data_IF_537277147611
#
_entry.id   IF_537277147611
#
_cell.length_a   1.000
_cell.length_b   1.000
_cell.length_c   1.000
_cell.angle_alpha   90.00
_cell.angle_beta   90.00
_cell.angle_gamma   90.00
#
_symmetry.space_group_name_H-M   'P 1'
#
loop_
_entity.id
_entity.type
_entity.pdbx_description
1 polymer ?
#
# COMPACT_ATOMS: atom_id res chain seq x y z
N UNK A 1 -6.77 0.21 -20.39
CA UNK A 1 -5.44 0.26 -19.51
C UNK A 1 -4.44 1.22 -19.87
N UNK A 2 -3.95 1.52 -20.99
CA UNK A 2 -3.06 2.79 -21.45
C UNK A 2 -3.39 4.12 -21.07
N UNK A 3 -5.08 4.45 -21.13
CA UNK A 3 -5.64 5.41 -20.96
C UNK A 3 -5.67 6.34 -19.79
N UNK A 4 -5.85 5.15 -18.87
CA UNK A 4 -5.84 5.37 -17.15
C UNK A 4 -4.56 5.94 -16.85
N UNK A 5 -3.21 5.17 -17.09
CA UNK A 5 -1.53 5.18 -17.11
C UNK A 5 -1.57 6.65 -17.99
N UNK A 6 -2.11 6.81 -18.66
CA UNK A 6 -2.37 8.34 -20.13
C UNK A 6 -2.50 9.62 -19.22
N UNK A 7 -3.20 9.67 -18.16
CA UNK A 7 -4.12 10.89 -17.84
C UNK A 7 -3.30 11.22 -17.14
N UNK A 8 -2.18 11.04 -17.06
CA UNK A 8 -1.41 11.90 -15.42
C UNK A 8 -0.74 13.66 -16.21
N UNK A 9 -0.53 14.23 -15.31
CA UNK A 9 -0.13 15.39 -15.66
C UNK A 9 2.18 15.24 -15.68
N UNK A 10 2.44 15.02 -17.20
CA UNK A 10 3.56 15.08 -16.44
C UNK A 10 4.55 15.59 -16.17
N UNK A 11 4.35 16.33 -15.61
CA UNK A 11 4.99 17.69 -14.66
C UNK A 11 5.17 17.03 -13.30
N UNK A 12 3.69 16.58 -12.51
CA UNK A 12 3.86 15.74 -11.76
C UNK A 12 4.99 14.40 -11.60
N UNK A 13 5.56 14.66 -10.15
CA UNK A 13 6.41 13.67 -9.61
C UNK A 13 5.48 12.28 -9.42
N UNK A 14 6.36 11.69 -9.67
CA UNK A 14 5.69 10.27 -9.94
C UNK A 14 6.64 9.40 -8.35
N UNK A 15 7.29 9.99 -8.36
CA UNK A 15 8.25 8.79 -7.27
C UNK A 15 9.64 9.63 -6.82
N UNK A 16 9.95 9.24 -5.28
CA UNK A 16 10.64 9.84 -4.79
C UNK A 16 11.87 8.46 -4.61
N UNK A 17 12.91 8.45 -3.92
CA UNK A 17 13.72 7.55 -3.38
C UNK A 17 14.87 8.65 -2.87
N UNK A 18 16.31 7.66 -2.07
CA UNK A 18 17.48 7.89 -1.90
C UNK A 18 18.57 7.33 -2.61
N UNK A 19 19.30 7.82 -3.12
CA UNK A 19 20.48 7.11 -3.66
C UNK A 19 22.01 7.51 -3.10
N UNK A 20 22.56 6.88 -2.33
CA UNK A 20 23.47 7.26 -1.06
C UNK A 20 22.95 8.05 -0.34
N UNK A 21 23.21 9.29 -0.84
CA UNK A 21 23.38 10.92 0.31
C UNK A 21 22.60 12.36 -0.74
N UNK A 22 21.87 11.44 -1.92
CA UNK A 22 21.21 12.68 -3.07
C UNK A 22 20.01 11.93 -2.96
N UNK A 23 18.84 12.96 -2.40
CA UNK A 23 17.51 12.18 -2.91
C UNK A 23 17.34 12.86 -4.37
N UNK A 24 16.26 11.75 -5.09
CA UNK A 24 16.01 11.45 -6.37
C UNK A 24 14.54 11.49 -6.50
N UNK A 25 14.43 11.81 -7.77
CA UNK A 25 12.70 11.51 -8.16
C UNK A 25 13.04 11.83 -9.62
N UNK A 26 11.77 11.13 -10.29
CA UNK A 26 11.01 11.13 -11.10
C UNK A 26 9.48 11.63 -11.88
N UNK A 27 9.27 12.13 -12.87
CA UNK A 27 8.07 12.37 -13.48
C UNK A 27 6.99 11.62 -13.62
N UNK A 28 6.29 11.71 -13.81
CA UNK A 28 5.18 10.71 -15.02
C UNK A 28 5.68 11.21 -16.26
N UNK A 29 5.94 12.27 -16.63
CA UNK A 29 6.52 12.56 -17.88
C UNK A 29 7.51 11.94 -18.39
N UNK A 30 8.94 11.67 -17.69
CA UNK A 30 10.09 11.37 -18.29
C UNK A 30 9.37 9.57 -18.48
N UNK A 31 8.70 9.20 -17.15
CA UNK A 31 8.38 7.19 -17.25
C UNK A 31 7.60 7.25 -18.44
N UNK A 32 6.39 8.15 -18.74
CA UNK A 32 6.06 8.27 -19.89
C UNK A 32 6.47 8.01 -21.47
N UNK A 33 7.71 9.23 -21.18
CA UNK A 33 8.18 9.26 -22.84
C UNK A 33 9.12 8.19 -22.80
N UNK A 34 9.96 7.46 -21.90
CA UNK A 34 10.14 6.21 -22.08
C UNK A 34 9.60 5.07 -22.65
N UNK A 35 8.26 4.97 -21.94
CA UNK A 35 7.89 3.56 -22.41
C UNK A 35 6.70 3.93 -23.44
N UNK A 36 6.71 5.24 -24.64
CA UNK A 36 5.94 6.05 -25.17
C UNK A 36 7.21 5.27 -26.37
N UNK A 37 9.08 5.43 -26.29
CA UNK A 37 9.71 4.94 -27.39
C UNK A 37 10.08 3.53 -27.29
N UNK A 38 9.54 2.97 -26.61
CA UNK A 38 9.82 1.80 -26.18
C UNK A 38 11.36 1.18 -25.62
N UNK A 39 11.78 1.68 -24.98
CA UNK A 39 12.58 1.87 -23.42
C UNK A 39 12.36 1.08 -22.42
N UNK A 40 13.28 1.36 -21.85
CA UNK A 40 13.11 0.53 -20.24
C UNK A 40 12.95 1.63 -19.07
N UNK A 41 11.59 2.27 -18.45
CA UNK A 41 11.62 3.06 -17.43
C UNK A 41 12.48 3.19 -16.35
N UNK A 42 13.35 1.90 -16.27
CA UNK A 42 14.28 1.12 -14.71
C UNK A 42 15.48 2.21 -15.02
N UNK A 43 15.66 2.63 -16.04
CA UNK A 43 17.12 3.48 -16.39
C UNK A 43 16.61 4.90 -15.32
N UNK A 44 15.67 5.12 -15.03
CA UNK A 44 15.62 6.22 -14.24
C UNK A 44 16.05 5.98 -13.01
N UNK A 45 16.17 4.83 -12.48
CA UNK A 45 16.73 4.66 -10.86
C UNK A 45 17.46 5.02 -10.18
N UNK A 46 18.95 4.94 -11.44
CA UNK A 46 20.08 5.22 -10.72
C UNK A 46 20.40 4.35 -10.42
N UNK A 47 20.46 2.80 -10.66
CA UNK A 47 21.14 1.91 -9.94
C UNK A 47 20.41 1.62 -8.40
N UNK A 48 19.28 2.36 -8.06
CA UNK A 48 18.73 1.60 -7.12
C UNK A 48 17.55 1.08 -6.91
N UNK A 49 17.63 0.19 -6.45
CA UNK A 49 16.60 -1.45 -6.57
C UNK A 49 15.70 -1.18 -6.35
N UNK A 50 15.00 -0.62 -5.16
CA UNK A 50 13.55 -0.02 -4.79
C UNK A 50 13.06 0.41 -6.05
N UNK A 51 13.60 1.78 -6.56
CA UNK A 51 13.05 2.50 -7.37
C UNK A 51 13.03 1.73 -8.90
N UNK A 52 14.18 0.88 -9.14
CA UNK A 52 14.08 -0.17 -10.28
C UNK A 52 12.95 -0.63 -10.14
N UNK A 53 12.81 -1.63 -9.42
CA UNK A 53 11.65 -2.47 -9.24
C UNK A 53 9.98 -1.60 -8.98
N UNK A 54 9.98 -1.02 -8.53
CA UNK A 54 8.72 0.43 -9.15
C UNK A 54 8.46 0.42 -10.40
N UNK A 55 9.41 0.69 -11.22
CA UNK A 55 8.97 1.16 -12.69
C UNK A 55 9.01 0.12 -13.30
N UNK A 56 9.37 -1.23 -12.95
CA UNK A 56 9.62 -2.35 -13.58
C UNK A 56 7.80 -2.51 -13.57
N UNK A 57 7.22 -2.90 -11.62
CA UNK A 57 5.87 -3.11 -11.86
C UNK A 57 5.15 -1.85 -12.36
N UNK A 58 5.42 -0.77 -12.48
CA UNK A 58 4.39 -0.10 -13.20
C UNK A 58 4.69 -0.62 -14.96
N UNK A 59 5.37 -0.66 -15.49
CA UNK A 59 6.03 -1.33 -16.65
C UNK A 59 4.51 -2.62 -17.07
N UNK A 60 4.79 -3.68 -16.25
CA UNK A 60 4.25 -4.79 -15.61
C UNK A 60 2.45 -4.60 -16.08
N UNK A 61 2.36 -3.77 -14.81
CA UNK A 61 0.30 -3.58 -14.72
C UNK A 61 0.18 -3.35 -16.30
N UNK A 62 0.96 -2.65 -17.19
CA UNK A 62 -0.24 -3.22 -19.05
C UNK A 62 -0.22 -4.45 -19.54
N UNK A 63 0.75 -5.48 -19.11
CA UNK A 63 0.70 -6.71 -19.10
C UNK A 63 -0.48 -7.56 -18.65
N UNK A 64 -1.13 -7.07 -17.44
CA UNK A 64 -1.96 -8.08 -16.87
C UNK A 64 -3.17 -8.62 -17.50
N UNK A 65 -4.16 -9.58 -17.51
CA UNK A 65 -5.25 -9.62 -17.99
C UNK A 65 -6.73 -8.86 -17.48
N UNK A 66 -7.52 -8.42 -18.21
CA UNK A 66 -8.56 -7.31 -17.66
C UNK A 66 -9.29 -7.37 -16.71
N UNK A 67 -9.17 -9.12 -15.99
CA UNK A 67 -10.24 -9.27 -14.64
C UNK A 67 -8.99 -9.03 -13.61
N UNK A 68 -7.22 -9.44 -13.54
CA UNK A 68 -6.52 -8.98 -12.77
C UNK A 68 -6.34 -7.57 -12.00
N UNK A 69 -6.28 -6.73 -13.60
CA UNK A 69 -6.30 -4.97 -13.70
C UNK A 69 -7.59 -4.63 -13.22
N UNK A 70 -8.95 -5.15 -13.30
CA UNK A 70 -10.10 -4.51 -12.62
C UNK A 70 -10.31 -4.85 -11.24
N UNK A 71 -9.53 -6.11 -10.72
CA UNK A 71 -9.53 -6.12 -9.30
C UNK A 71 -8.68 -5.34 -8.54
N UNK A 72 -7.40 -4.93 -8.75
CA UNK A 72 -6.07 -4.21 -8.93
C UNK A 72 -7.35 -2.74 -8.71
N UNK A 73 -7.71 -2.29 -9.34
CA UNK A 73 -8.01 -1.05 -9.88
C UNK A 73 -9.26 -0.99 -9.32
N UNK A 74 -10.04 -1.85 -8.85
CA UNK A 74 -11.20 -1.66 -7.75
C UNK A 74 -11.09 -2.16 -6.05
N UNK A 75 -9.56 -2.54 -5.71
CA UNK A 75 -8.99 -2.26 -4.55
C UNK A 75 -8.87 -1.08 -4.42
N UNK A 76 -7.69 0.12 -5.31
CA UNK A 76 -7.44 0.72 -5.28
C UNK A 76 -8.44 1.81 -4.76
N UNK A 77 -9.93 2.07 -6.06
CA UNK A 77 -10.89 2.76 -5.82
C UNK A 77 -11.28 2.92 -4.28
N UNK A 78 -11.75 1.39 -3.90
CA UNK A 78 -12.21 1.48 -2.36
C UNK A 78 -11.61 1.79 -1.43
N UNK A 79 -10.14 1.81 -1.47
CA UNK A 79 -9.07 2.51 -0.48
C UNK A 79 -9.12 4.65 -0.55
N UNK A 80 -9.62 4.62 -2.02
CA UNK A 80 -9.34 5.83 -2.45
C UNK A 80 -10.29 7.08 -1.23
N UNK A 81 -11.77 6.12 -1.52
CA UNK A 81 -13.22 7.03 -0.92
C UNK A 81 -13.08 6.95 0.71
N UNK A 82 -12.50 6.25 1.83
CA UNK A 82 -12.58 6.46 2.90
C UNK A 82 -11.79 7.53 3.68
N UNK A 83 -10.54 7.40 3.14
CA UNK A 83 -8.91 7.84 3.71
C UNK A 83 -8.35 9.41 3.17
N UNK A 84 -8.58 9.98 1.71
CA UNK A 84 -8.41 11.28 1.75
C UNK A 84 -7.18 11.46 2.27
N UNK A 85 -6.12 10.53 0.83
CA UNK A 85 -4.84 10.25 1.06
C UNK A 85 -4.05 11.59 0.28
N UNK A 86 -4.93 12.26 -0.34
CA UNK A 86 -4.64 14.06 -0.20
C UNK A 86 -5.05 14.45 -1.41
N UNK A 87 -4.89 15.76 -1.45
CA UNK A 87 -5.10 16.59 -2.49
C UNK A 87 -3.56 16.56 -3.43
N UNK A 88 -2.57 15.63 -3.12
CA UNK A 88 -1.58 15.94 -3.96
C UNK A 88 0.11 16.51 -2.66
N UNK A 89 -0.54 16.83 -1.85
CA UNK A 89 0.77 17.46 -0.75
C UNK A 89 1.41 16.31 0.08
N UNK A 90 0.71 15.32 0.03
CA UNK A 90 1.68 14.74 1.01
C UNK A 90 2.20 13.25 0.47
N UNK A 91 3.52 12.54 0.76
CA UNK A 91 4.06 11.06 -0.36
C UNK A 91 3.55 9.85 0.35
N UNK A 92 3.47 9.03 -0.62
CA UNK A 92 2.92 7.87 0.27
C UNK A 92 4.11 7.02 0.73
N UNK A 93 4.84 6.31 1.26
CA UNK A 93 6.14 5.38 1.92
C UNK A 93 5.89 4.52 1.41
N UNK A 94 6.20 3.69 0.62
CA UNK A 94 6.18 1.92 0.24
C UNK A 94 7.37 1.38 0.37
N UNK A 95 7.36 0.07 0.83
CA UNK A 95 8.53 -1.05 0.95
C UNK A 95 9.08 -1.65 -0.27
N UNK A 96 9.60 -1.90 -0.49
CA UNK A 96 9.77 -2.18 -2.34
C UNK A 96 9.49 -4.07 -1.83
N UNK A 97 10.02 -4.54 -0.71
CA UNK A 97 9.88 -5.47 -0.13
C UNK A 97 8.25 -6.25 -0.25
N UNK A 98 7.50 -5.12 0.06
CA UNK A 98 6.38 -5.61 0.19
C UNK A 98 5.35 -6.43 -0.99
N UNK A 99 4.10 -7.39 -0.96
CA UNK A 99 3.94 -8.03 -1.26
C UNK A 99 3.51 -7.72 -2.75
N UNK A 100 3.72 -7.93 -3.88
CA UNK A 100 3.26 -7.38 -5.21
C UNK A 100 1.77 -6.66 -5.14
N UNK A 101 0.93 -7.38 -4.78
CA UNK A 101 -0.93 -7.02 -5.09
C UNK A 101 -0.69 -5.04 -4.41
N UNK A 102 -0.07 -5.11 -2.38
CA UNK A 102 0.45 -4.31 -2.12
C UNK A 102 0.62 -2.99 -3.03
N UNK A 103 2.04 -3.18 -3.16
CA UNK A 103 3.13 -2.95 -4.33
C UNK A 103 2.19 -2.13 -4.90
N UNK A 104 1.57 -2.76 -6.00
CA UNK A 104 0.73 -2.18 -7.15
C UNK A 104 -0.70 -1.34 -6.81
N UNK A 105 -1.29 -1.90 -5.65
CA UNK A 105 -2.45 -0.92 -5.29
C UNK A 105 -1.92 0.19 -4.32
N UNK A 106 -1.39 0.06 -3.37
CA UNK A 106 -0.61 1.73 -2.46
C UNK A 106 0.19 2.64 -3.17
N UNK A 107 1.53 1.66 -3.62
CA UNK A 107 2.26 2.59 -4.56
C UNK A 107 2.11 2.42 -5.97
N UNK A 108 1.38 2.35 -6.94
CA UNK A 108 0.57 2.70 -7.97
C UNK A 108 -0.47 3.15 -8.27
N UNK A 109 -1.56 2.12 -8.01
CA UNK A 109 -2.97 2.67 -8.82
C UNK A 109 -3.78 3.70 -7.52
N UNK A 110 -3.27 3.32 -6.32
CA UNK A 110 -3.90 4.65 -5.56
C UNK A 110 -3.24 6.12 -5.44
N UNK A 111 -1.97 6.24 -5.40
CA UNK A 111 -1.29 7.56 -6.01
C UNK A 111 -1.83 7.85 -6.87
N UNK A 112 -1.97 7.37 -8.42
CA UNK A 112 -2.29 7.73 -9.30
C UNK A 112 -3.77 8.18 -9.15
N UNK A 113 -4.80 7.90 -8.77
CA UNK A 113 -6.25 7.96 -8.49
C UNK A 113 -6.44 9.32 -7.73
N UNK A 114 -5.48 9.52 -5.95
CA UNK A 114 -5.43 10.59 -5.23
C UNK A 114 -4.62 11.50 -6.22
N UNK A 115 -3.62 11.45 -6.67
CA UNK A 115 -2.78 12.17 -7.07
C UNK A 115 -1.47 12.45 -6.12
N UNK A 116 -1.27 11.55 -5.56
CA UNK A 116 -0.42 11.56 -4.49
C UNK A 116 1.08 11.36 -5.23
N UNK A 117 2.01 11.70 -3.99
CA UNK A 117 3.47 11.52 -4.84
C UNK A 117 3.97 10.08 -3.56
N UNK A 118 4.92 9.37 -4.53
CA UNK A 118 4.92 8.20 -3.86
C UNK A 118 6.83 8.35 -3.62
N UNK A 119 7.18 7.66 -2.32
CA UNK A 119 8.93 7.58 -1.47
C UNK A 119 8.43 5.87 -1.96
N UNK A 120 9.90 5.38 -2.53
CA UNK A 120 10.30 3.70 -2.49
C UNK A 120 10.89 3.40 -2.06
N UNK A 121 10.98 3.16 -0.56
CA UNK A 121 12.41 2.32 0.46
C UNK A 121 12.58 1.08 -0.05
N UNK A 122 14.00 1.07 -0.89
CA UNK A 122 14.50 -0.17 -1.00
C UNK A 122 15.21 -1.17 0.02
N UNK A 123 15.49 -2.43 -0.38
CA UNK A 123 16.11 -3.06 0.96
C UNK A 123 16.94 -3.00 1.70
N UNK A 124 17.83 -1.99 1.20
CA UNK A 124 18.93 -1.68 2.07
C UNK A 124 18.19 0.01 2.72
N UNK A 125 17.60 0.66 2.44
CA UNK A 125 17.02 1.74 2.97
C UNK A 125 16.03 1.70 4.21
N UNK A 126 16.42 2.29 5.27
CA UNK A 126 15.58 2.94 5.86
C UNK A 126 15.58 3.96 7.25
N UNK A 127 15.82 4.67 8.25
CA UNK A 127 15.34 5.74 8.63
C UNK A 127 16.04 6.51 8.51
N UNK A 128 17.54 6.65 8.14
CA UNK A 128 18.29 7.78 7.37
C UNK A 128 17.95 8.47 6.18
N UNK A 129 17.47 7.59 5.20
CA UNK A 129 16.67 8.23 3.82
C UNK A 129 15.42 8.68 4.28
N UNK A 130 14.82 8.22 5.03
CA UNK A 130 13.30 9.43 5.17
C UNK A 130 13.75 10.17 6.26
N UNK A 131 14.64 10.25 6.72
CA UNK A 131 14.93 11.71 7.68
C UNK A 131 15.90 12.79 6.32
N UNK A 132 16.59 12.12 5.61
CA UNK A 132 16.64 13.20 4.06
C UNK A 132 15.58 13.82 3.44
N UNK A 133 14.82 12.74 3.40
CA UNK A 133 13.65 13.26 2.40
C UNK A 133 12.73 14.51 2.98
N UNK A 134 12.77 13.85 4.64
CA UNK A 134 12.32 14.69 5.14
C UNK A 134 12.49 16.72 5.64
N UNK A 135 14.01 16.54 5.12
CA UNK A 135 14.42 17.86 5.38
C UNK A 135 14.36 18.35 3.90
N UNK A 136 14.35 17.32 2.68
CA UNK A 136 14.05 18.25 1.23
C UNK A 136 12.78 18.64 1.57
N UNK A 137 11.67 18.65 2.64
CA UNK A 137 10.23 19.14 2.87
C UNK A 137 9.31 18.52 2.15
N UNK A 138 9.75 16.76 2.07
CA UNK A 138 8.92 16.26 1.68
C UNK A 138 8.37 15.60 2.46
N UNK A 139 6.70 15.78 2.66
CA UNK A 139 5.62 15.68 3.52
C UNK A 139 5.55 14.23 3.19
N UNK A 140 5.86 13.45 4.27
CA UNK A 140 5.48 12.20 4.18
C UNK A 140 4.51 11.41 5.47
N UNK A 141 3.86 10.73 4.52
CA UNK A 141 2.30 10.48 5.24
C UNK A 141 2.44 9.30 6.22
N UNK A 142 2.34 8.13 4.67
CA UNK A 142 2.39 7.06 5.74
C UNK A 142 3.51 5.73 5.15
N UNK A 143 3.86 4.85 5.81
CA UNK A 143 4.69 4.08 5.52
C UNK A 143 3.93 2.38 5.82
N UNK A 144 4.50 1.99 4.49
CA UNK A 144 3.30 0.72 4.36
C UNK A 144 4.35 -0.10 3.77
N UNK A 145 4.32 -1.40 4.47
CA UNK A 145 5.16 -2.40 3.88
C UNK A 145 4.92 -3.56 4.94
N UNK A 146 6.45 -4.04 5.20
CA UNK A 146 6.95 -5.29 5.64
C UNK A 146 7.07 -5.16 7.36
N UNK A 147 7.51 -6.22 8.02
CA UNK A 147 7.58 -6.32 9.78
C UNK A 147 9.30 -5.37 9.51
N UNK A 148 9.99 -5.55 8.66
CA UNK A 148 10.96 -4.64 8.60
C UNK A 148 11.00 -3.29 8.83
N UNK A 149 9.43 -3.04 8.37
CA UNK A 149 9.15 -1.76 8.49
C UNK A 149 8.89 -1.01 9.68
N UNK A 150 8.68 -1.60 11.05
CA UNK A 150 8.31 -1.56 12.25
C UNK A 150 9.64 -1.14 12.76
N UNK A 151 11.01 -1.30 12.45
CA UNK A 151 12.36 -0.43 13.14
C UNK A 151 12.35 0.74 11.68
N UNK A 152 12.20 1.10 10.94
CA UNK A 152 12.50 2.12 9.95
C UNK A 152 11.24 2.92 11.11
N UNK A 153 10.03 2.60 11.34
CA UNK A 153 9.23 3.97 11.56
C UNK A 153 9.93 3.81 13.36
N UNK A 154 9.94 3.05 13.95
CA UNK A 154 10.56 3.61 15.12
C UNK A 154 11.36 4.50 15.29
N UNK A 155 12.90 4.11 14.75
CA UNK A 155 13.65 5.03 14.73
C UNK A 155 13.36 6.23 13.65
N UNK A 156 12.61 6.29 13.01
CA UNK A 156 12.45 7.76 12.10
C UNK A 156 11.24 8.55 12.89
N UNK A 157 10.49 7.84 13.44
CA UNK A 157 9.50 8.27 15.00
C UNK A 157 10.38 8.78 16.17
N UNK A 158 11.28 8.42 16.38
CA UNK A 158 12.09 8.79 17.24
C UNK A 158 12.92 9.89 16.75
N UNK A 159 13.07 10.42 15.74
CA UNK A 159 14.10 11.56 14.91
C UNK A 159 12.58 12.30 14.77
N UNK A 160 11.66 12.37 15.11
CA UNK A 160 10.33 13.31 14.71
C UNK A 160 9.91 13.13 13.63
N UNK A 161 10.22 12.43 13.09
CA UNK A 161 9.54 12.22 11.51
C UNK A 161 7.76 11.54 11.66
N UNK A 162 6.76 12.69 11.12
CA UNK A 162 5.87 11.90 11.75
C UNK A 162 4.52 11.08 11.15
N UNK A 163 5.36 9.38 11.00
CA UNK A 163 4.42 8.73 10.07
C UNK A 163 3.42 7.69 10.72
N UNK A 164 2.53 7.33 10.22
CA UNK A 164 1.47 6.46 10.28
C UNK A 164 2.16 4.75 9.60
N UNK A 165 2.38 3.57 10.36
CA UNK A 165 2.36 2.49 9.75
C UNK A 165 2.04 1.41 9.86
N UNK A 166 1.58 1.31 8.61
CA UNK A 166 0.65 0.15 7.77
C UNK A 166 1.57 -0.86 7.47
N UNK A 167 1.11 -2.14 7.93
CA UNK A 167 1.68 -3.46 7.92
C UNK A 167 0.22 -4.71 6.95
N UNK A 168 1.16 -5.31 6.27
CA UNK A 168 0.61 -6.31 5.70
C UNK A 168 1.12 -7.50 5.98
N UNK A 169 0.17 -8.75 6.14
CA UNK A 169 0.76 -9.84 6.69
C UNK A 169 -0.26 -11.02 7.26
N UNK A 170 0.01 -12.10 6.95
CA UNK A 170 -0.70 -13.66 7.54
C UNK A 170 -0.25 -13.42 9.26
N UNK A 171 -1.27 -13.46 10.21
CA UNK A 171 -1.13 -13.62 11.72
C UNK A 171 -1.72 -12.85 12.81
N UNK A 172 -2.08 -13.03 13.78
CA UNK A 172 -3.22 -12.29 14.41
C UNK A 172 -2.88 -10.95 14.73
N UNK A 173 -3.50 -10.17 14.86
CA UNK A 173 -3.46 -8.67 16.04
C UNK A 173 -3.56 -8.72 17.23
N UNK A 174 -2.30 -8.62 18.03
CA UNK A 174 -2.33 -8.27 19.98
C UNK A 174 -2.77 -6.90 20.03
N UNK A 175 -3.62 -6.89 21.34
CA UNK A 175 -3.90 -5.47 21.82
C UNK A 175 -2.75 -4.59 21.76
N UNK A 176 -1.52 -5.23 21.86
CA UNK A 176 -0.16 -4.59 22.35
C UNK A 176 0.60 -3.78 20.69
N UNK A 177 -0.57 -4.49 19.32
CA UNK A 177 0.05 -3.97 18.07
C UNK A 177 -0.79 -2.54 17.38
N UNK A 178 -1.42 -2.16 18.46
CA UNK A 178 -2.33 -0.21 18.28
C UNK A 178 -0.88 0.07 18.60
N UNK A 179 -0.07 0.16 19.49
CA UNK A 179 0.29 1.38 20.39
C UNK A 179 1.68 0.71 19.66
N UNK A 180 2.19 0.03 18.49
CA UNK A 180 3.70 -0.41 17.84
C UNK A 180 3.32 -0.12 16.31
N UNK A 181 2.39 0.09 15.72
CA UNK A 181 1.97 0.50 14.31
C UNK A 181 0.32 -0.56 13.85
N UNK A 182 0.20 0.01 12.82
CA UNK A 182 -1.27 -0.39 12.42
C UNK A 182 -1.40 -1.56 11.58
N UNK A 183 -1.68 -2.74 11.73
CA UNK A 183 -2.17 -4.03 10.74
C UNK A 183 -3.35 -3.62 10.29
N UNK A 184 -2.89 -3.23 8.89
CA UNK A 184 -3.74 -2.47 8.54
C UNK A 184 -4.65 -3.58 6.55
N UNK A 185 -4.33 -4.76 6.45
CA UNK A 185 -4.41 -5.66 5.38
C UNK A 185 -4.77 -6.98 5.20
N UNK A 186 -4.97 -7.81 5.16
CA UNK A 186 -5.22 -9.04 5.09
C UNK A 186 -5.18 -9.76 3.22
N UNK A 187 -3.77 -9.62 3.08
CA UNK A 187 -3.39 -10.29 1.56
C UNK A 187 -3.47 -11.66 1.39
N UNK A 188 -4.43 -12.31 0.12
CA UNK A 188 -4.41 -13.49 0.19
C UNK A 188 -4.76 -13.60 -1.49
N UNK A 189 -4.07 -14.42 -2.20
CA UNK A 189 -4.37 -14.93 -3.73
C UNK A 189 -4.00 -13.70 -4.56
N UNK A 190 -3.32 -12.71 -4.64
CA UNK A 190 -2.59 -11.79 -5.37
C UNK A 190 -3.77 -10.54 -5.27
N UNK A 191 -4.57 -10.64 -3.81
CA UNK A 191 -5.51 -9.62 -3.72
C UNK A 191 -5.51 -9.23 -2.59
N UNK A 192 -6.02 -7.87 -2.09
CA UNK A 192 -6.25 -7.45 -0.72
C UNK A 192 -7.46 -7.70 -0.38
N UNK A 193 -7.90 -8.05 0.62
CA UNK A 193 -8.95 -8.63 1.03
C UNK A 193 -9.73 -7.86 2.26
N UNK A 194 -8.99 -7.63 3.05
CA UNK A 194 -9.52 -6.97 3.85
C UNK A 194 -9.03 -5.53 4.24
N UNK A 195 -9.10 -4.51 5.15
CA UNK A 195 -8.13 -3.43 5.64
C UNK A 195 -8.55 -2.82 7.14
N UNK A 196 -7.90 -2.66 7.82
CA UNK A 196 -7.60 -2.26 9.40
C UNK A 196 -6.88 -0.75 9.12
N UNK A 197 -8.22 0.45 8.28
CA UNK A 197 -7.35 1.98 9.03
C UNK A 197 -8.36 2.54 9.97
N UNK A 198 -7.65 3.17 10.82
CA UNK A 198 -8.67 3.66 11.87
C UNK A 198 -8.08 5.80 10.69
N UNK A 199 -8.98 6.33 11.17
CA UNK A 199 -9.17 7.85 10.62
C UNK A 199 -8.19 8.55 12.28
N UNK A 200 -7.10 9.21 11.99
CA UNK A 200 -6.02 9.62 12.45
C UNK A 200 -5.33 9.01 13.90
N UNK A 201 -3.76 9.15 14.21
CA UNK A 201 -3.18 8.47 14.67
C UNK A 201 -3.20 7.55 16.31
N UNK A 202 -4.86 8.17 16.99
CA UNK A 202 -5.57 8.14 18.28
C UNK A 202 -6.42 7.16 18.60
N UNK A 203 -6.01 5.79 18.10
CA UNK A 203 -6.64 4.69 19.19
C UNK A 203 -6.65 5.00 20.20
N UNK A 204 -7.54 5.22 20.99
CA UNK A 204 -7.50 5.33 22.45
C UNK A 204 -7.62 3.95 23.42
N UNK A 205 -7.22 4.01 24.22
CA UNK A 205 -7.19 3.00 25.37
C UNK A 205 -8.66 2.83 25.91
N UNK A 206 -9.12 1.85 24.94
CA UNK A 206 -10.60 1.77 25.42
C UNK A 206 -11.60 1.60 23.83
N UNK A 207 -10.77 1.95 22.94
CA UNK A 207 -11.51 1.76 21.56
C UNK A 207 -11.75 0.23 21.23
N UNK A 208 -13.09 -0.30 21.14
CA UNK A 208 -13.26 -1.85 20.60
C UNK A 208 -13.57 -1.61 18.69
N UNK A 209 -14.06 -0.93 18.43
CA UNK A 209 -13.88 -0.26 17.21
C UNK A 209 -14.28 1.11 16.52
N UNK A 210 -13.81 1.24 15.31
CA UNK A 210 -13.90 1.93 14.39
C UNK A 210 -14.07 2.03 12.79
N UNK A 211 -14.59 2.82 12.03
CA UNK A 211 -15.14 2.20 10.97
C UNK A 211 -14.65 1.35 9.73
N UNK A 212 -12.85 0.88 10.24
CA UNK A 212 -12.16 0.29 9.37
C UNK A 212 -11.34 -0.58 10.43
N UNK A 213 -11.66 -0.41 11.43
CA UNK A 213 -10.78 -1.26 12.63
C UNK A 213 -11.07 -1.33 13.70
N UNK A 214 -10.41 -3.26 14.50
CA UNK A 214 -11.30 -3.53 15.54
C UNK A 214 -10.03 -4.51 15.78
N UNK A 215 -10.47 -4.79 17.12
CA UNK A 215 -9.01 -5.28 17.86
C UNK A 215 -9.27 -6.96 17.79
N UNK A 216 -8.07 -7.55 16.96
CA UNK A 216 -7.64 -8.88 17.20
C UNK A 216 -8.24 -8.98 15.36
N UNK A 217 -8.78 -7.77 14.46
CA UNK A 217 -9.16 -8.36 13.05
C UNK A 217 -8.10 -7.33 12.21
N UNK A 218 -8.06 -8.36 11.21
CA UNK A 218 -7.46 -7.27 9.83
C UNK A 218 -8.10 -6.64 8.94
N UNK A 219 -9.01 -6.35 10.41
CA UNK A 219 -9.61 -5.08 9.47
C UNK A 219 -11.44 -5.48 8.62
N UNK A 220 -12.00 -4.55 7.88
CA UNK A 220 -13.33 -4.51 7.50
C UNK A 220 -13.06 -5.02 5.90
N UNK A 221 -13.97 -6.34 5.75
CA UNK A 221 -13.91 -7.14 4.29
C UNK A 221 -14.16 -6.22 3.34
N UNK A 222 -13.10 -5.60 2.35
CA UNK A 222 -13.45 -4.91 1.51
C UNK A 222 -14.70 -4.95 0.39
N UNK A 223 -15.70 -4.19 0.09
CA UNK A 223 -16.71 -4.62 -0.37
C UNK A 223 -16.52 -5.66 -1.83
N UNK A 224 -17.61 -5.85 -2.62
CA UNK A 224 -17.20 -7.10 -3.82
C UNK A 224 -17.36 -8.47 -3.73
N UNK A 225 -16.34 -8.98 -2.39
CA UNK A 225 -16.65 -9.99 -1.77
C UNK A 225 -17.93 -10.56 -1.25
N UNK A 226 -17.71 -11.68 -1.81
CA UNK A 226 -19.02 -12.77 -0.82
C UNK A 226 -18.26 -13.71 0.01
N UNK A 227 -19.15 -13.65 1.25
CA UNK A 227 -18.30 -14.36 2.30
C UNK A 227 -19.42 -15.96 2.39
N UNK A 228 -19.13 -16.73 2.69
CA UNK A 228 -19.88 -18.41 3.03
C UNK A 228 -18.88 -18.86 4.44
N UNK A 229 -19.71 -18.60 5.58
CA UNK A 229 -19.19 -19.78 6.29
C UNK A 229 -19.26 -20.87 6.01
N UNK A 230 -18.11 -21.35 6.38
CA UNK A 230 -18.04 -23.01 6.10
C UNK A 230 -17.10 -23.54 7.46
N UNK A 231 -17.05 -24.93 7.68
CA UNK A 231 -17.29 -25.93 8.95
C UNK A 231 -16.04 -25.23 9.69
N UNK A 232 -14.98 -25.25 9.12
CA UNK A 232 -13.67 -24.27 10.07
C UNK A 232 -13.14 -23.05 9.49
N UNK A 233 -13.85 -22.33 8.97
CA UNK A 233 -13.60 -21.11 8.08
C UNK A 233 -14.20 -20.49 7.10
N UNK A 234 -13.86 -19.69 6.67
CA UNK A 234 -14.71 -18.95 5.00
C UNK A 234 -14.21 -18.97 3.80
N UNK A 235 -15.24 -19.16 3.12
CA UNK A 235 -14.84 -18.86 1.39
C UNK A 235 -15.19 -17.86 1.26
N UNK A 236 -14.37 -17.18 0.60
CA UNK A 236 -14.70 -15.94 -0.41
C UNK A 236 -14.49 -16.29 -1.90
N UNK A 237 -15.80 -15.61 -2.38
CA UNK A 237 -16.12 -15.53 -3.36
C UNK A 237 -16.54 -14.30 -4.42
N UNK A 238 -16.68 -13.93 -5.57
CA UNK A 238 -17.59 -13.13 -6.42
C UNK A 238 -16.80 -12.32 -7.33
N UNK A 239 -16.88 -11.22 -7.80
CA UNK A 239 -16.07 -10.76 -8.94
C UNK A 239 -14.79 -10.36 -9.13
N UNK A 240 -14.33 -10.49 -7.60
CA UNK A 240 -12.82 -9.67 -7.32
C UNK A 240 -11.88 -10.73 -7.39
N UNK A 241 -12.57 -11.96 -7.43
CA UNK A 241 -11.39 -13.60 -7.12
C UNK A 241 -11.67 -13.98 -8.72
N UNK A 242 -10.48 -14.52 -9.07
CA UNK A 242 -10.77 -15.53 -10.69
C UNK A 242 -11.23 -16.84 -9.99
N UNK A 243 -11.15 -17.52 -8.77
CA UNK A 243 -11.46 -18.47 -8.10
C UNK A 243 -11.91 -18.13 -6.13
N UNK A 244 -12.30 -19.30 -6.34
CA UNK A 244 -12.67 -19.51 -4.47
C UNK A 244 -11.79 -19.21 -3.66
N UNK A 245 -11.84 -18.48 -2.91
CA UNK A 245 -10.47 -18.63 -1.83
C UNK A 245 -11.26 -18.84 -0.49
N UNK A 246 -10.84 -20.49 -0.15
CA UNK A 246 -11.22 -21.06 1.73
C UNK A 246 -9.83 -20.61 2.02
N UNK A 247 -10.47 -20.10 3.33
CA UNK A 247 -9.77 -19.05 4.70
C UNK A 247 -10.21 -19.95 5.84
N UNK A 248 -9.96 -21.35 5.72
CA UNK A 248 -9.35 -22.21 6.97
C UNK A 248 -9.25 -21.41 8.45
N UNK A 249 -9.91 -21.83 9.30
CA UNK A 249 -9.94 -21.14 10.81
C UNK A 249 -10.09 -19.79 10.97
N UNK A 250 -10.75 -18.70 9.45
CA UNK A 250 -10.80 -17.71 9.53
C UNK A 250 -12.45 -17.66 9.72
N UNK A 251 -12.85 -16.08 9.81
CA UNK A 251 -14.14 -15.53 10.16
C UNK A 251 -14.50 -14.81 10.11
N UNK A 252 -15.69 -13.64 9.91
CA UNK A 252 -16.37 -12.84 9.05
C UNK A 252 -17.33 -11.86 10.32
N UNK A 253 -16.94 -11.27 11.12
CA UNK A 253 -18.31 -10.89 12.16
C UNK A 253 -19.89 -10.62 10.71
N UNK A 254 -20.56 -9.83 11.78
CA UNK A 254 -21.79 -9.06 11.58
C UNK A 254 -21.81 -8.13 10.90
N UNK A 255 -20.46 -7.23 11.23
CA UNK A 255 -20.05 -5.69 10.62
C UNK A 255 -18.93 -6.26 9.49
N UNK A 256 -18.46 -7.08 9.03
CA UNK A 256 -17.74 -7.37 8.07
C UNK A 256 -16.45 -7.49 8.77
N UNK A 257 -15.64 -7.73 9.64
CA UNK A 257 -14.82 -7.39 10.33
C UNK A 257 -13.80 -8.99 9.90
N UNK A 258 -12.75 -9.35 9.33
CA UNK A 258 -12.14 -10.56 9.09
C UNK A 258 -11.14 -10.65 10.22
N UNK A 259 -11.53 -11.78 10.77
CA UNK A 259 -10.48 -12.42 12.08
C UNK A 259 -9.90 -13.82 11.89
N UNK A 260 -8.88 -14.43 12.30
CA UNK A 260 -8.46 -15.83 12.47
C UNK A 260 -8.67 -16.02 13.97
N UNK A 261 -9.18 -17.45 14.24
CA UNK A 261 -9.95 -17.79 14.90
C UNK A 261 -8.70 -18.30 16.45
#
# INVERSE_FOLDING_TARGET
RKDFLRQRQPDHRALHWVNGVQACSCTWGEVLELLEQGQDPSALAHGHTGAQQWLEDWRALDGLDEEEWGGLLLNAHQLADPYNLGDGKAAVTIDSLAPLAVRRVWGLLLPVITRVEVVVLGPDDGAAELGLLSREKLLLRNLIGTDRMREVHRVAGAAGVPLTLYLFGEGPQNAGDAGKGIFTAHESAGRILSFSMPPDPVIHKGDVAHPGWMEKSYGRMLPGFVVHDVGEGVELSGKMLSQNVVLPGWSVDERGFLSES
#
